data_IF_412516992925
#
_entry.id   IF_412516992925
#
_cell.length_a   1.000
_cell.length_b   1.000
_cell.length_c   1.000
_cell.angle_alpha   90.00
_cell.angle_beta   90.00
_cell.angle_gamma   90.00
#
_symmetry.space_group_name_H-M   'P 1'
#
loop_
_entity.id
_entity.type
_entity.pdbx_description
1 polymer ?
#
# COMPACT_ATOMS: atom_id res chain seq x y z
N UNK A 1 -29.44 -0.08 12.28
CA UNK A 1 -28.69 -0.54 11.11
C UNK A 1 -28.24 0.77 11.01
N UNK A 2 -26.61 1.01 11.28
CA UNK A 2 -26.76 2.66 11.57
C UNK A 2 -25.08 2.26 11.47
N UNK A 3 -24.51 2.29 10.00
CA UNK A 3 -23.08 2.39 9.64
C UNK A 3 -22.80 4.13 9.56
N UNK A 4 -22.60 4.09 10.83
CA UNK A 4 -21.83 5.46 11.58
C UNK A 4 -20.46 5.81 10.32
N UNK A 5 -20.40 6.01 9.17
CA UNK A 5 -18.48 5.90 8.90
C UNK A 5 -17.83 7.59 10.29
N UNK A 6 -17.29 6.39 10.50
CA UNK A 6 -15.98 7.41 11.45
C UNK A 6 -15.18 8.17 10.25
N UNK A 7 -15.69 9.15 10.40
CA UNK A 7 -14.89 10.17 9.33
C UNK A 7 -13.88 10.44 10.44
N UNK A 8 -12.71 9.74 10.70
CA UNK A 8 -11.52 10.13 11.44
C UNK A 8 -10.62 11.10 11.38
N UNK A 9 -10.83 12.56 12.04
CA UNK A 9 -9.92 13.41 11.86
C UNK A 9 -8.31 12.52 12.67
N UNK A 10 -7.63 12.44 11.14
CA UNK A 10 -6.63 11.31 11.24
C UNK A 10 -5.39 12.44 11.75
N UNK A 11 -4.89 11.87 13.25
CA UNK A 11 -3.50 12.66 13.34
C UNK A 11 -2.84 12.91 12.42
N UNK A 12 -1.99 13.85 12.36
CA UNK A 12 -0.53 14.06 11.85
C UNK A 12 0.23 12.97 11.92
N UNK A 13 0.15 12.06 12.97
CA UNK A 13 1.17 10.63 13.20
C UNK A 13 0.29 9.37 12.11
N UNK A 14 -1.16 9.70 11.93
CA UNK A 14 -1.61 8.85 11.01
C UNK A 14 -1.33 8.60 9.71
N UNK A 15 -0.99 10.46 9.25
CA UNK A 15 -0.64 10.88 7.81
C UNK A 15 0.81 10.52 7.45
N UNK A 16 1.28 10.70 8.70
CA UNK A 16 2.74 10.61 8.17
C UNK A 16 3.39 8.93 8.77
N UNK A 17 2.66 8.20 8.85
CA UNK A 17 3.05 6.94 9.25
C UNK A 17 2.37 6.47 7.52
N UNK A 18 0.89 6.50 6.92
CA UNK A 18 0.36 6.33 6.03
C UNK A 18 1.24 6.79 4.79
N UNK A 19 1.51 7.73 4.74
CA UNK A 19 2.68 8.39 3.43
C UNK A 19 4.04 7.60 3.68
N UNK A 20 4.65 7.62 4.65
CA UNK A 20 5.91 6.57 4.99
C UNK A 20 5.26 5.05 4.64
N UNK A 21 4.47 4.44 4.93
CA UNK A 21 3.88 3.31 3.85
C UNK A 21 3.69 3.32 3.00
N UNK A 22 3.04 3.73 2.32
CA UNK A 22 2.85 4.11 0.89
C UNK A 22 4.10 4.18 0.21
N UNK A 23 4.67 5.17 0.63
CA UNK A 23 6.50 5.12 0.12
C UNK A 23 7.30 4.00 -0.12
N UNK A 24 7.01 3.20 1.37
CA UNK A 24 7.74 1.76 1.38
C UNK A 24 7.34 0.86 0.21
N UNK A 25 5.48 0.78 0.00
CA UNK A 25 5.22 -0.07 -0.89
C UNK A 25 5.68 0.21 -2.46
N UNK A 26 5.86 1.44 -2.65
CA UNK A 26 6.10 1.84 -3.98
C UNK A 26 7.01 1.80 -4.10
N UNK A 27 8.48 1.64 -3.41
CA UNK A 27 9.88 1.47 -3.51
C UNK A 27 9.58 -0.25 -3.61
N UNK A 28 9.21 -0.69 -3.25
CA UNK A 28 8.80 -2.37 -3.04
C UNK A 28 8.63 -2.45 -4.56
N UNK A 29 7.28 -2.00 -5.02
CA UNK A 29 6.99 -2.66 -6.07
C UNK A 29 8.02 -2.16 -7.36
N UNK A 30 8.52 -1.11 -7.41
CA UNK A 30 9.29 -0.46 -8.23
C UNK A 30 10.21 -1.53 -8.34
N UNK A 31 10.60 -1.96 -7.19
CA UNK A 31 11.89 -2.86 -7.77
C UNK A 31 11.88 -4.75 -7.94
N UNK A 32 10.38 -4.84 -7.57
CA UNK A 32 9.93 -6.11 -8.02
C UNK A 32 8.93 -5.69 -9.16
N UNK A 33 9.21 -4.90 -9.84
CA UNK A 33 9.18 -4.47 -11.75
C UNK A 33 7.47 -5.09 -11.73
N UNK A 34 6.46 -4.25 -10.89
CA UNK A 34 5.35 -4.41 -10.68
C UNK A 34 4.52 -6.12 -10.01
N UNK A 35 5.83 -7.15 -9.92
CA UNK A 35 5.55 -8.20 -9.10
C UNK A 35 4.96 -8.29 -7.88
N UNK A 36 3.93 -8.36 -7.56
CA UNK A 36 3.43 -8.25 -6.59
C UNK A 36 3.98 -9.23 -5.24
N UNK A 37 4.00 -10.28 -6.21
CA UNK A 37 4.96 -11.96 -4.89
C UNK A 37 6.03 -11.63 -4.46
N UNK A 38 7.24 -10.90 -5.72
CA UNK A 38 8.32 -10.38 -5.32
C UNK A 38 8.38 -9.35 -4.37
N UNK A 39 7.59 -8.11 -4.36
CA UNK A 39 6.99 -7.33 -3.30
C UNK A 39 6.95 -7.73 -2.03
N UNK A 40 6.13 -8.62 -2.13
CA UNK A 40 5.59 -9.33 -0.86
C UNK A 40 6.60 -9.46 0.36
N UNK A 41 6.97 -10.13 -1.07
CA UNK A 41 8.58 -11.08 -0.09
C UNK A 41 9.70 -9.95 0.37
N UNK A 42 10.07 -8.97 -0.45
CA UNK A 42 10.74 -8.27 0.25
C UNK A 42 10.34 -7.19 1.20
N UNK A 43 9.30 -6.88 1.53
CA UNK A 43 8.74 -6.61 2.76
C UNK A 43 8.77 -7.67 3.46
N UNK A 44 9.08 -8.47 3.66
CA UNK A 44 8.78 -9.76 4.60
C UNK A 44 7.47 -9.87 5.12
N UNK A 45 6.22 -9.67 4.04
CA UNK A 45 4.75 -10.01 4.19
C UNK A 45 4.29 -11.03 3.18
N UNK A 46 3.26 -10.97 3.17
CA UNK A 46 2.42 -11.95 2.21
C UNK A 46 1.49 -11.21 1.39
N UNK A 47 1.32 -11.72 0.16
CA UNK A 47 0.77 -11.12 -0.92
C UNK A 47 -0.79 -10.45 -0.68
N UNK A 48 -1.66 -11.50 0.50
CA UNK A 48 -2.50 -10.62 0.60
C UNK A 48 -2.51 -9.52 1.32
N UNK A 49 -1.55 -9.72 2.22
CA UNK A 49 -1.62 -8.20 3.39
C UNK A 49 -1.09 -7.11 2.42
N UNK A 50 -0.18 -7.31 1.22
CA UNK A 50 0.43 -6.07 0.33
C UNK A 50 -0.97 -5.77 -0.60
N UNK A 51 -1.98 -6.82 -1.02
CA UNK A 51 -2.62 -6.31 -1.43
C UNK A 51 -3.66 -5.40 -1.17
N UNK A 52 -4.00 -5.70 0.54
CA UNK A 52 -5.36 -4.97 1.08
C UNK A 52 -4.55 -3.80 0.83
N UNK A 53 -3.30 -3.24 0.75
CA UNK A 53 -2.46 -2.45 1.44
C UNK A 53 -2.91 -1.39 0.10
N UNK A 54 -2.14 -1.81 -0.82
CA UNK A 54 -2.47 -1.61 -2.59
C UNK A 54 -3.85 -0.79 -2.39
N UNK A 55 -4.87 -1.56 -2.02
CA UNK A 55 -6.25 -0.76 -2.09
C UNK A 55 -6.42 0.41 -1.24
N UNK A 56 -6.07 0.08 -0.11
CA UNK A 56 -6.01 0.97 1.05
C UNK A 56 -5.82 2.17 0.26
N UNK A 57 -4.39 2.30 -0.49
CA UNK A 57 -3.43 3.44 -0.72
C UNK A 57 -3.94 3.85 -2.12
N UNK A 58 -4.74 3.25 -2.80
CA UNK A 58 -5.15 3.58 -3.91
C UNK A 58 -3.99 3.50 -4.68
N UNK A 59 -2.91 2.54 -4.68
CA UNK A 59 -1.65 2.11 -5.30
C UNK A 59 -1.84 1.61 -6.55
N UNK A 60 -1.73 2.90 -7.85
CA UNK A 60 -1.80 1.92 -9.46
C UNK A 60 -0.07 0.93 -9.38
N UNK A 61 -0.94 0.06 -9.51
CA UNK A 61 0.40 -1.09 -9.90
C UNK A 61 0.82 -1.39 -11.52
N UNK A 62 -0.47 -0.79 -12.14
CA UNK A 62 -0.15 -0.76 -13.92
C UNK A 62 1.03 0.06 -14.12
N UNK A 63 1.81 1.01 -13.47
CA UNK A 63 2.37 1.84 -13.76
C UNK A 63 3.81 1.67 -13.41
N UNK A 64 3.93 -0.23 -13.53
CA UNK A 64 5.74 -0.56 -13.16
C UNK A 64 5.12 -1.46 -14.07
N UNK A 65 4.18 -2.13 -14.83
CA UNK A 65 4.02 -3.13 -16.23
C UNK A 65 4.57 -2.64 -17.23
N UNK A 66 5.36 -1.57 -17.63
CA UNK A 66 5.52 -1.31 -19.01
C UNK A 66 7.17 -1.06 -19.30
N UNK A 67 8.18 -2.01 -18.95
CA UNK A 67 9.11 -1.84 -19.30
C UNK A 67 9.77 -3.42 -19.75
#
# INVERSE_FOLDING_TARGET
MDNVKTSTISSRLERCVSDCEKTVILHALKRAEGDAVVAARMLGTTKRVLARKILKYEIDCTQFESR
#
